data_IF_061097996599
#
_entry.id   IF_061097996599
#
_cell.length_a   1.000
_cell.length_b   1.000
_cell.length_c   1.000
_cell.angle_alpha   90.00
_cell.angle_beta   90.00
_cell.angle_gamma   90.00
#
_symmetry.space_group_name_H-M   'P 1'
#
loop_
_entity.id
_entity.type
_entity.pdbx_description
1 polymer ?
#
# COMPACT_ATOMS: atom_id res chain seq x y z
N UNK A 1 0.39 -22.77 6.79
CA UNK A 1 0.27 -21.51 7.47
C UNK A 1 -1.30 -20.20 6.85
N UNK A 2 -2.23 -19.93 7.47
CA UNK A 2 -3.43 -19.76 6.71
C UNK A 2 -2.38 -17.93 6.79
N UNK A 3 -3.37 -17.10 5.89
CA UNK A 3 -2.73 -15.89 4.97
C UNK A 3 -3.40 -15.12 6.73
N UNK A 4 -3.97 -15.47 7.51
CA UNK A 4 -4.67 -14.57 8.47
C UNK A 4 -3.22 -14.73 9.67
N UNK A 5 -3.06 -16.08 9.86
CA UNK A 5 -2.21 -15.97 11.19
C UNK A 5 -0.44 -15.24 10.46
N UNK A 6 -0.18 -15.26 9.16
CA UNK A 6 0.62 -14.61 9.32
C UNK A 6 0.27 -12.86 9.12
N UNK A 7 -0.73 -12.32 8.32
CA UNK A 7 -0.75 -10.94 8.65
C UNK A 7 -0.77 -10.52 10.28
N UNK A 8 -2.16 -11.14 11.20
CA UNK A 8 -1.83 -11.59 12.75
C UNK A 8 -0.26 -11.22 12.94
N UNK A 9 0.86 -11.96 13.01
CA UNK A 9 2.41 -11.92 13.34
C UNK A 9 3.04 -10.71 12.68
N UNK A 10 2.28 -10.20 11.53
CA UNK A 10 3.14 -9.14 11.15
C UNK A 10 2.75 -8.23 11.79
N UNK A 11 1.31 -7.64 11.62
CA UNK A 11 0.90 -6.62 12.95
C UNK A 11 1.35 -6.86 14.11
N UNK A 12 1.42 -8.17 15.09
CA UNK A 12 2.00 -7.93 16.17
C UNK A 12 3.66 -7.57 16.38
N UNK A 13 4.39 -7.99 15.13
CA UNK A 13 5.98 -7.70 15.20
C UNK A 13 5.94 -5.88 14.92
N UNK A 14 5.12 -5.22 14.02
CA UNK A 14 5.03 -4.31 13.78
C UNK A 14 4.91 -3.09 15.36
N UNK A 15 3.42 -3.84 15.97
CA UNK A 15 3.34 -3.12 17.20
C UNK A 15 4.49 -3.18 18.14
N UNK A 16 5.09 -3.93 18.37
CA UNK A 16 6.07 -4.49 19.22
C UNK A 16 7.49 -3.52 19.03
N UNK A 17 8.01 -3.60 17.83
CA UNK A 17 8.89 -2.40 17.56
C UNK A 17 8.90 -1.22 17.66
N UNK A 18 7.22 -0.82 17.60
CA UNK A 18 6.77 0.76 17.50
C UNK A 18 6.61 0.65 19.01
N UNK A 19 7.34 0.23 19.96
CA UNK A 19 7.00 0.67 21.68
C UNK A 19 8.50 1.11 21.94
N UNK A 20 8.32 2.57 21.84
CA UNK A 20 9.87 3.77 22.77
C UNK A 20 9.76 3.07 24.14
N UNK A 21 11.34 2.38 24.40
CA UNK A 21 11.45 2.03 25.60
C UNK A 21 11.57 3.08 26.58
N UNK A 22 10.27 3.08 27.24
CA UNK A 22 10.25 3.70 28.44
C UNK A 22 11.69 3.17 29.48
N UNK A 23 12.47 3.80 29.98
CA UNK A 23 13.72 3.24 30.60
C UNK A 23 12.77 2.99 31.69
N UNK A 24 13.35 1.34 32.12
CA UNK A 24 13.29 0.36 33.34
C UNK A 24 14.37 0.51 34.05
N UNK A 25 14.39 1.05 35.68
CA UNK A 25 15.29 0.89 35.92
C UNK A 25 14.81 -0.46 36.83
N UNK A 26 15.43 -1.20 37.43
CA UNK A 26 15.94 -2.78 37.99
C UNK A 26 14.82 -2.46 39.17
N UNK A 27 13.76 -3.74 39.35
CA UNK A 27 13.32 -4.13 40.28
C UNK A 27 13.01 -5.78 40.18
N UNK A 28 13.69 -5.99 41.21
CA UNK A 28 14.04 -7.97 41.66
C UNK A 28 12.90 -8.57 42.08
N UNK A 29 11.65 -9.41 41.81
CA UNK A 29 11.10 -10.35 42.22
C UNK A 29 10.46 -11.21 41.46
N UNK A 30 11.29 -12.57 42.20
CA UNK A 30 10.80 -13.74 41.69
C UNK A 30 9.56 -14.19 42.00
N UNK A 31 8.33 -14.43 40.92
CA UNK A 31 7.14 -14.88 41.69
C UNK A 31 6.54 -16.59 40.02
N UNK A 32 6.71 -16.95 40.40
CA UNK A 32 6.22 -18.61 39.57
C UNK A 32 4.37 -17.94 39.77
N UNK A 33 4.12 -18.11 38.20
CA UNK A 33 2.28 -17.78 37.67
C UNK A 33 2.81 -18.62 36.02
N UNK A 34 1.78 -19.23 36.24
CA UNK A 34 0.94 -20.11 35.14
C UNK A 34 1.17 -19.05 33.80
N UNK A 35 1.74 -19.95 32.71
CA UNK A 35 1.81 -19.38 31.10
C UNK A 35 -0.11 -19.57 30.72
N UNK A 36 -0.72 -17.55 31.19
CA UNK A 36 -1.38 -16.87 30.57
C UNK A 36 -1.27 -16.46 29.47
N UNK A 37 -2.33 -16.93 29.01
CA UNK A 37 -2.26 -16.13 27.21
C UNK A 37 -2.30 -14.54 27.41
N UNK A 38 -1.53 -13.77 26.84
CA UNK A 38 -1.01 -12.27 26.53
C UNK A 38 -2.66 -11.72 26.47
N UNK A 39 -2.59 -11.60 27.35
CA UNK A 39 -4.33 -9.86 27.48
C UNK A 39 -3.49 -9.23 26.91
N UNK A 40 -3.72 -8.56 25.72
CA UNK A 40 -3.49 -7.32 24.99
C UNK A 40 -3.98 -6.30 25.77
N UNK A 41 -3.50 -5.31 26.45
CA UNK A 41 -3.83 -4.25 27.04
C UNK A 41 -4.15 -3.43 26.70
N UNK A 42 -5.61 -2.91 27.24
CA UNK A 42 -6.04 -1.96 26.37
C UNK A 42 -5.85 -1.15 25.33
N UNK A 43 -5.26 -0.38 25.64
CA UNK A 43 -4.14 0.41 24.85
C UNK A 43 -3.68 -0.19 23.51
N UNK A 44 -2.98 -2.00 23.38
CA UNK A 44 -2.97 -2.67 22.46
C UNK A 44 -4.07 -2.69 21.63
N UNK A 45 -5.37 -3.20 22.42
CA UNK A 45 -6.45 -3.30 21.59
C UNK A 45 -6.87 -2.35 20.95
N UNK A 46 -6.48 -1.05 21.61
CA UNK A 46 -7.22 0.21 20.60
C UNK A 46 -5.85 0.88 19.40
N UNK A 47 -5.00 0.39 19.55
CA UNK A 47 -3.97 0.61 18.21
C UNK A 47 -4.02 -0.19 17.39
N UNK A 48 -4.07 -1.66 17.62
CA UNK A 48 -5.10 -2.72 16.78
C UNK A 48 -6.55 -2.46 15.90
N UNK A 49 -7.14 -2.14 16.50
CA UNK A 49 -8.33 -1.53 16.14
C UNK A 49 -8.63 0.15 14.89
N UNK A 50 -7.30 0.76 15.17
CA UNK A 50 -7.47 1.63 15.08
C UNK A 50 -6.90 1.50 13.57
N UNK A 51 -5.52 0.66 13.68
CA UNK A 51 -5.17 0.06 12.58
C UNK A 51 -5.93 -0.80 11.28
N UNK A 52 -6.62 -1.47 11.90
CA UNK A 52 -7.93 -2.29 11.34
C UNK A 52 -8.82 -1.38 10.60
N UNK A 53 -9.43 -0.22 11.29
CA UNK A 53 -10.38 0.56 10.58
C UNK A 53 -9.08 1.59 9.54
N UNK A 54 -8.05 1.76 9.61
CA UNK A 54 -7.15 2.67 8.92
C UNK A 54 -7.02 1.67 7.59
N UNK A 55 -6.67 0.40 7.87
CA UNK A 55 -6.51 -0.61 6.68
C UNK A 55 -7.69 -0.85 5.78
N UNK A 56 -9.29 -0.56 6.68
CA UNK A 56 -9.86 -0.56 5.97
C UNK A 56 -10.83 -0.21 5.11
N UNK A 57 -10.67 1.72 5.59
CA UNK A 57 -10.47 2.44 4.99
C UNK A 57 -10.12 2.85 3.95
N UNK A 58 -8.36 2.95 3.77
CA UNK A 58 -7.43 2.63 2.57
C UNK A 58 -7.40 1.62 1.48
N UNK A 59 -8.10 0.41 1.86
CA UNK A 59 -8.84 -0.38 0.86
C UNK A 59 -9.99 -0.04 -0.05
N UNK A 60 -11.20 0.99 0.67
CA UNK A 60 -12.00 1.08 0.17
C UNK A 60 -11.62 2.61 -1.12
N UNK A 61 -10.74 3.48 -0.67
CA UNK A 61 -10.25 3.99 -1.60
C UNK A 61 -9.33 4.00 -2.56
N UNK A 62 -8.06 3.43 -2.34
CA UNK A 62 -7.41 2.63 -3.37
C UNK A 62 -7.34 1.11 -3.18
N UNK A 63 -8.45 0.82 -4.00
CA UNK A 63 -8.46 -0.72 -3.70
C UNK A 63 -7.16 -1.60 -4.44
N UNK A 64 -6.88 -1.10 -5.71
CA UNK A 64 -6.00 -1.67 -6.39
C UNK A 64 -4.27 -1.94 -6.34
N UNK A 65 -3.88 -0.88 -5.76
CA UNK A 65 -2.70 -0.25 -4.52
C UNK A 65 -2.68 -1.40 -3.61
N UNK A 66 -3.63 -1.43 -2.95
CA UNK A 66 -3.89 -2.15 -1.29
C UNK A 66 -3.62 -3.38 -1.52
N UNK A 67 -4.37 -3.99 -2.70
CA UNK A 67 -4.49 -5.49 -3.18
C UNK A 67 -2.70 -6.21 -3.78
N UNK A 68 -2.24 -5.44 -4.09
CA UNK A 68 -0.53 -5.26 -4.88
C UNK A 68 -0.04 -5.45 -3.26
N UNK A 69 -0.08 -4.68 -2.75
CA UNK A 69 0.41 -4.60 -1.31
C UNK A 69 0.21 -5.79 -0.68
N UNK A 70 -1.16 -6.49 -0.52
CA UNK A 70 -1.42 -7.27 -0.05
C UNK A 70 -0.82 -8.92 -0.42
N UNK A 71 -0.76 -8.97 -1.92
CA UNK A 71 -0.20 -9.88 -2.36
C UNK A 71 1.49 -9.82 -2.24
N UNK A 72 2.00 -8.89 -1.92
CA UNK A 72 3.26 -8.68 -1.43
C UNK A 72 3.67 -8.71 -0.10
N UNK A 73 2.50 -8.99 1.24
CA UNK A 73 2.69 -9.05 2.58
C UNK A 73 3.11 -7.68 2.86
N UNK A 74 3.11 -6.33 2.46
CA UNK A 74 3.76 -5.47 2.75
C UNK A 74 2.69 -4.58 3.39
N UNK A 75 1.31 -5.19 3.26
CA UNK A 75 0.20 -3.63 3.59
C UNK A 75 -0.05 -3.11 4.75
N UNK A 76 0.21 -4.01 5.90
CA UNK A 76 -0.06 -3.65 6.93
C UNK A 76 1.33 -2.43 7.52
N UNK A 77 1.91 -3.09 6.99
CA UNK A 77 3.26 -1.82 7.05
C UNK A 77 3.23 0.05 6.64
N UNK A 78 2.63 -0.88 5.29
CA UNK A 78 2.68 0.90 4.86
C UNK A 78 1.67 1.38 5.00
N UNK A 79 0.45 0.97 5.47
CA UNK A 79 -0.71 1.66 6.36
C UNK A 79 -0.08 2.16 7.87
N UNK A 80 1.23 1.12 8.64
CA UNK A 80 1.52 2.05 10.02
C UNK A 80 2.40 2.51 9.81
N UNK A 81 3.19 3.00 8.44
CA UNK A 81 4.03 4.24 7.90
C UNK A 81 3.28 5.29 7.74
N UNK A 82 2.11 5.01 7.47
CA UNK A 82 1.15 6.19 6.36
C UNK A 82 0.44 6.88 7.72
N UNK A 83 -0.11 6.25 9.08
CA UNK A 83 -0.72 6.45 10.28
C UNK A 83 0.63 6.92 11.03
N UNK A 84 1.60 6.83 10.97
CA UNK A 84 2.67 7.64 11.37
C UNK A 84 2.83 9.10 11.04
N UNK A 85 2.76 9.48 9.86
CA UNK A 85 3.04 10.65 9.53
C UNK A 85 1.69 11.36 9.91
N UNK A 86 2.45 12.74 10.51
CA UNK A 86 1.98 14.19 10.62
C UNK A 86 0.97 14.30 9.55
N UNK A 87 -0.02 15.56 9.85
CA UNK A 87 -0.59 16.21 9.09
C UNK A 87 -2.12 15.16 8.76
N UNK A 88 -2.85 14.18 9.33
CA UNK A 88 -3.80 13.39 8.87
C UNK A 88 -4.80 14.36 8.31
N UNK A 89 -5.18 14.19 7.01
CA UNK A 89 -6.43 14.44 6.33
C UNK A 89 -7.82 14.29 7.01
N UNK A 90 -8.59 14.86 7.18
CA UNK A 90 -9.87 14.55 8.42
C UNK A 90 -10.53 13.71 7.40
N UNK A 91 -10.91 14.25 5.74
CA UNK A 91 -11.46 13.31 5.38
C UNK A 91 -10.88 12.27 4.23
N UNK A 92 -11.85 11.32 4.45
CA UNK A 92 -11.22 9.76 3.72
C UNK A 92 -10.63 9.94 2.56
N UNK A 93 -11.05 10.86 1.42
CA UNK A 93 -10.77 10.11 0.08
C UNK A 93 -9.02 11.23 -0.17
N UNK A 94 -9.22 12.21 0.69
CA UNK A 94 -7.97 13.17 0.51
C UNK A 94 -7.15 12.12 1.27
N UNK A 95 -7.23 11.58 2.49
CA UNK A 95 -6.20 10.73 2.97
C UNK A 95 -5.73 9.56 2.15
N UNK A 96 -6.33 9.11 1.76
CA UNK A 96 -6.22 7.77 0.53
C UNK A 96 -5.06 8.50 -0.67
N UNK A 97 -5.39 9.36 -1.47
CA UNK A 97 -4.61 10.12 -2.21
C UNK A 97 -3.42 10.64 -1.93
N UNK A 98 -3.70 11.08 -0.29
CA UNK A 98 -2.13 10.81 0.02
C UNK A 98 -1.54 9.91 0.52
N UNK A 99 -2.09 8.89 0.19
CA UNK A 99 -1.35 6.99 0.70
C UNK A 99 -1.03 7.32 -0.45
N UNK A 100 -1.91 6.94 -1.77
CA UNK A 100 -0.91 6.56 -3.02
C UNK A 100 0.25 7.43 -3.40
N UNK A 101 -0.45 8.88 -3.50
CA UNK A 101 1.26 9.82 -3.34
C UNK A 101 2.07 9.55 -2.91
N UNK A 102 2.33 8.84 -1.98
CA UNK A 102 3.42 8.29 -1.16
C UNK A 102 3.87 7.09 -1.77
N UNK A 103 3.31 6.23 -2.06
CA UNK A 103 3.79 5.04 -2.90
C UNK A 103 3.94 5.34 -4.37
N UNK A 104 3.88 6.58 -4.53
CA UNK A 104 3.86 6.94 -6.21
C UNK A 104 5.35 6.97 -6.56
N UNK A 105 6.21 7.00 -5.26
CA UNK A 105 8.10 7.08 -5.41
C UNK A 105 8.42 5.60 -4.27
N UNK A 106 7.93 4.52 -4.53
CA UNK A 106 8.55 3.69 -3.95
C UNK A 106 9.48 2.70 -5.00
N UNK A 107 10.50 1.92 -4.09
CA UNK A 107 11.85 1.55 -4.87
C UNK A 107 10.92 0.32 -5.67
N UNK A 108 9.82 -0.50 -5.31
CA UNK A 108 9.37 -1.42 -5.98
C UNK A 108 8.56 -0.74 -7.02
N UNK A 109 9.33 -0.61 -8.53
CA UNK A 109 8.55 -0.44 -9.88
C UNK A 109 6.85 -0.31 -9.91
N UNK A 110 6.40 -1.83 -9.58
CA UNK A 110 5.13 -1.90 -9.95
C UNK A 110 3.87 -1.47 -8.88
N UNK A 111 4.86 -1.32 -7.45
CA UNK A 111 3.97 -0.32 -6.59
C UNK A 111 3.91 1.01 -7.03
N UNK A 112 4.87 1.68 -7.47
CA UNK A 112 4.69 2.92 -7.80
C UNK A 112 4.43 2.84 -8.97
N UNK A 113 3.93 1.77 -10.15
CA UNK A 113 3.17 2.31 -11.06
C UNK A 113 1.42 2.31 -11.06
N UNK A 114 1.43 1.23 -10.44
CA UNK A 114 -0.23 1.05 -9.93
C UNK A 114 -0.79 2.52 -8.49
N UNK A 115 0.26 2.48 -7.86
CA UNK A 115 -0.35 3.24 -6.82
C UNK A 115 -0.50 5.17 -7.98
N UNK A 116 0.03 5.41 -8.79
CA UNK A 116 0.02 6.65 -9.81
C UNK A 116 -1.14 6.41 -10.85
N UNK A 117 -1.09 4.87 -11.45
CA UNK A 117 -2.18 4.31 -12.27
C UNK A 117 -3.25 4.89 -11.18
N UNK A 118 -3.82 4.23 -10.31
CA UNK A 118 -4.85 4.86 -9.57
C UNK A 118 -5.18 6.10 -9.07
N UNK A 119 -3.99 6.76 -8.54
CA UNK A 119 -4.14 8.48 -8.24
C UNK A 119 -4.85 9.15 -9.22
N UNK A 120 -4.43 8.52 -10.71
CA UNK A 120 -4.49 9.06 -12.17
C UNK A 120 -6.15 8.92 -12.22
N UNK A 121 -6.81 7.83 -11.74
CA UNK A 121 -7.79 7.74 -11.63
C UNK A 121 -9.11 8.35 -10.81
N UNK A 122 -8.36 8.18 -9.47
CA UNK A 122 -9.24 8.70 -8.66
C UNK A 122 -8.98 10.24 -7.97
N UNK A 123 -7.99 10.40 -8.33
CA UNK A 123 -8.33 12.17 -8.01
C UNK A 123 -8.81 13.10 -8.81
N UNK A 124 -9.20 14.06 -8.47
CA UNK A 124 -9.87 14.89 -9.14
C UNK A 124 -8.74 15.91 -9.97
N UNK A 125 -9.73 16.61 -10.70
CA UNK A 125 -8.12 17.24 -12.03
C UNK A 125 -7.28 18.25 -11.00
N UNK A 126 -7.79 18.98 -10.17
CA UNK A 126 -6.65 19.97 -9.53
C UNK A 126 -5.68 18.96 -8.85
N UNK A 127 -6.03 17.79 -8.27
CA UNK A 127 -5.46 17.23 -7.21
C UNK A 127 -4.54 15.62 -7.95
N UNK A 128 -4.34 15.76 -9.49
CA UNK A 128 -3.70 14.75 -10.05
C UNK A 128 -2.26 15.03 -9.67
N UNK A 129 -1.97 14.09 -9.37
CA UNK A 129 -0.23 13.99 -10.05
C UNK A 129 0.59 14.18 -11.33
N UNK A 130 1.52 14.93 -11.52
CA UNK A 130 2.15 14.98 -12.78
C UNK A 130 2.40 13.24 -13.09
N UNK A 131 2.27 12.72 -14.59
CA UNK A 131 2.79 11.60 -15.21
C UNK A 131 4.39 11.58 -14.91
N UNK A 132 4.94 10.22 -14.55
CA UNK A 132 6.41 10.43 -15.67
C UNK A 132 6.43 10.39 -16.85
N UNK A 133 7.47 10.92 -17.69
CA UNK A 133 7.56 11.20 -19.21
C UNK A 133 8.87 10.98 -19.64
N UNK A 134 8.98 9.36 -20.45
CA UNK A 134 8.32 8.17 -20.29
C UNK A 134 7.91 7.75 -19.61
N UNK A 135 6.46 7.35 -19.56
CA UNK A 135 5.69 6.03 -18.21
C UNK A 135 5.73 5.02 -19.11
N UNK A 136 6.87 4.48 -19.03
CA UNK A 136 6.43 2.82 -19.78
C UNK A 136 6.59 1.64 -18.87
N UNK A 137 5.53 0.96 -19.73
CA UNK A 137 5.16 -0.73 -19.37
C UNK A 137 5.69 -1.22 -20.02
N UNK A 138 6.00 -2.17 -19.16
CA UNK A 138 6.37 -3.60 -20.02
C UNK A 138 5.25 -4.44 -19.83
N UNK A 139 4.11 -4.60 -18.84
CA UNK A 139 2.74 -5.30 -18.93
C UNK A 139 1.59 -4.48 -19.21
N UNK A 140 0.53 -4.85 -19.75
CA UNK A 140 -0.61 -4.34 -20.49
C UNK A 140 -1.32 -3.60 -19.11
N UNK A 141 -1.30 -1.76 -18.83
CA UNK A 141 -1.72 -1.52 -17.94
C UNK A 141 -3.11 -1.63 -17.63
N UNK A 142 -4.11 -2.15 -18.44
CA UNK A 142 -4.93 -2.72 -18.60
C UNK A 142 -5.36 -4.19 -17.88
N UNK A 143 -4.63 -5.20 -18.49
CA UNK A 143 -4.30 -6.47 -17.68
C UNK A 143 -3.89 -6.35 -16.18
N UNK A 144 -3.26 -5.78 -16.10
CA UNK A 144 -2.79 -5.33 -14.63
C UNK A 144 -3.81 -5.02 -13.53
N UNK A 145 -4.59 -4.02 -14.02
CA UNK A 145 -5.74 -3.79 -13.29
C UNK A 145 -6.62 -4.92 -13.41
N UNK A 146 -7.37 -5.23 -14.48
CA UNK A 146 -8.12 -6.50 -14.41
C UNK A 146 -7.73 -7.65 -13.84
N UNK A 147 -6.42 -7.96 -13.29
CA UNK A 147 -5.31 -9.09 -12.74
C UNK A 147 -5.64 -8.80 -10.96
N UNK A 148 -5.48 -7.44 -10.68
CA UNK A 148 -5.61 -6.59 -9.34
C UNK A 148 -7.24 -6.60 -8.84
N UNK A 149 -7.58 -6.56 -10.14
CA UNK A 149 -9.19 -6.44 -9.51
C UNK A 149 -9.10 -8.12 -9.05
N UNK A 150 -9.49 -8.96 -9.89
CA UNK A 150 -9.41 -10.42 -9.62
C UNK A 150 -8.60 -10.89 -7.86
N UNK A 151 -8.03 -9.95 -7.38
CA UNK A 151 -6.89 -10.45 -6.82
C UNK A 151 -5.80 -11.08 -7.07
N UNK A 152 -5.50 -10.97 -8.58
CA UNK A 152 -4.28 -11.62 -8.99
C UNK A 152 -3.03 -10.83 -8.83
N UNK A 153 -1.63 -11.14 -8.93
CA UNK A 153 -0.71 -11.26 -8.70
C UNK A 153 -0.41 -10.63 -10.36
N UNK A 154 -0.41 -9.22 -11.06
CA UNK A 154 0.59 -8.58 -11.63
C UNK A 154 1.61 -9.72 -12.75
N UNK A 155 2.48 -10.19 -12.16
CA UNK A 155 3.73 -10.82 -12.69
C UNK A 155 3.59 -12.29 -13.20
N UNK A 156 2.23 -12.42 -13.18
CA UNK A 156 1.63 -13.79 -13.77
C UNK A 156 1.40 -13.52 -15.21
N UNK A 157 0.73 -11.89 -15.41
CA UNK A 157 0.90 -11.52 -16.97
C UNK A 157 2.33 -11.50 -17.49
N UNK A 158 2.10 -12.33 -18.48
CA UNK A 158 3.13 -12.05 -20.01
C UNK A 158 3.71 -10.62 -19.67
N UNK A 159 5.10 -10.36 -20.39
CA UNK A 159 5.44 -9.43 -20.59
C UNK A 159 4.68 -9.17 -22.37
N UNK A 160 5.12 -7.90 -22.69
CA UNK A 160 4.76 -7.12 -24.18
C UNK A 160 6.00 -7.37 -24.82
N UNK A 161 5.60 -8.12 -26.18
CA UNK A 161 6.46 -7.75 -27.17
C UNK A 161 6.91 -6.23 -27.14
N UNK A 162 6.06 -5.57 -27.27
CA UNK A 162 6.64 -3.98 -27.25
C UNK A 162 5.80 -3.41 -26.07
N UNK A 163 6.98 -2.28 -25.16
CA UNK A 163 6.23 -1.97 -24.17
C UNK A 163 5.53 -0.71 -24.52
N UNK A 164 4.19 -0.12 -23.48
CA UNK A 164 3.30 1.12 -24.17
C UNK A 164 4.16 2.16 -22.89
N UNK A 165 3.66 3.11 -23.76
CA UNK A 165 4.12 4.33 -23.05
C UNK A 165 2.48 4.72 -22.46
N UNK A 166 2.47 4.91 -21.14
CA UNK A 166 1.03 5.61 -20.51
C UNK A 166 1.05 7.44 -20.92
N UNK A 167 0.28 7.86 -21.23
CA UNK A 167 0.03 9.28 -21.07
C UNK A 167 -1.15 9.97 -21.16
N UNK A 168 -1.19 11.02 -20.79
CA UNK A 168 -2.76 11.58 -20.55
C UNK A 168 -3.08 12.55 -21.42
N UNK A 169 -4.00 12.29 -21.78
CA UNK A 169 -4.74 12.85 -23.45
C UNK A 169 -5.00 14.30 -23.00
N UNK A 170 -5.58 14.50 -24.17
CA UNK A 170 -6.07 16.15 -24.00
C UNK A 170 -7.23 15.64 -23.22
N UNK A 171 -8.40 15.08 -23.01
CA UNK A 171 -9.27 15.22 -22.40
C UNK A 171 -9.23 14.77 -20.55
N UNK A 172 -7.84 14.33 -20.09
CA UNK A 172 -7.67 13.98 -18.82
C UNK A 172 -7.58 12.59 -19.13
N UNK A 173 -8.08 11.61 -19.54
CA UNK A 173 -8.27 10.39 -20.03
C UNK A 173 -6.77 9.73 -19.84
N UNK A 174 -6.40 8.60 -19.36
CA UNK A 174 -5.03 7.97 -19.66
C UNK A 174 -5.20 7.24 -21.20
N UNK A 175 -4.00 7.09 -21.92
CA UNK A 175 -4.16 6.87 -23.13
C UNK A 175 -2.66 6.06 -23.08
N UNK A 176 -2.80 4.82 -23.78
CA UNK A 176 -1.41 4.01 -23.90
C UNK A 176 -1.42 3.80 -25.42
N UNK A 177 -0.18 3.81 -25.73
CA UNK A 177 0.73 4.14 -27.37
C UNK A 177 1.66 3.23 -27.14
N UNK A 178 1.89 1.79 -28.05
CA UNK A 178 3.43 1.56 -28.11
C UNK A 178 4.52 2.31 -28.19
N UNK A 179 5.73 2.02 -27.46
CA UNK A 179 6.59 2.46 -27.37
C UNK A 179 7.64 2.12 -29.13
N UNK A 180 7.60 3.29 -29.62
CA UNK A 180 8.50 3.32 -31.13
C UNK A 180 9.71 2.60 -31.22
N UNK A 181 9.74 1.61 -31.65
CA UNK A 181 11.24 1.01 -32.03
C UNK A 181 11.81 1.99 -32.76
N UNK A 182 12.83 3.04 -32.05
CA UNK A 182 14.02 3.59 -32.62
C UNK A 182 14.58 2.31 -33.28
N UNK A 183 14.27 2.94 -34.79
CA UNK A 183 15.02 2.11 -36.13
C UNK A 183 16.62 1.85 -36.01
N UNK A 184 17.15 0.82 -35.84
CA UNK A 184 18.58 0.48 -35.37
C UNK A 184 19.04 0.37 -37.00
#
# INVERSE_FOLDING_TARGET
MSRLAAYQHAVGAALRNGSVRAGGGPSTDDGNGVAGGSELRGAEIMRWSVHQWAAAQLRNVCPLTATLLLLHGRYAGCVADHLARPGRRPAIHPWGLAFLEALADEEDPMVADVARLEHAMTAPAPARLPLPDPWIWTRSPEAVLLQLACGGHPSRLPLLERPVQVRRGPNGHLLTDPVAVAGS
#
